data_IF_481678279560
#
_entry.id   IF_481678279560
#
_cell.length_a   1.000
_cell.length_b   1.000
_cell.length_c   1.000
_cell.angle_alpha   90.00
_cell.angle_beta   90.00
_cell.angle_gamma   90.00
#
_symmetry.space_group_name_H-M   'P 1'
#
loop_
_entity.id
_entity.type
_entity.pdbx_description
1 polymer ?
#
# COMPACT_ATOMS: atom_id res chain seq x y z
N UNK A 1 15.92 10.99 4.43
CA UNK A 1 15.69 9.90 3.21
C UNK A 1 14.14 9.14 2.72
N UNK A 2 13.52 9.21 1.94
CA UNK A 2 12.69 8.20 2.08
C UNK A 2 12.60 7.37 1.17
N UNK A 3 11.88 6.00 1.33
CA UNK A 3 12.06 4.89 -0.15
C UNK A 3 11.14 4.75 -0.75
N UNK A 4 10.64 5.05 -2.03
CA UNK A 4 9.51 4.00 -3.15
C UNK A 4 9.96 3.11 -3.70
N UNK A 5 9.57 1.76 -3.15
CA UNK A 5 9.79 0.51 -3.05
C UNK A 5 9.01 0.10 -4.74
N UNK A 6 10.03 -0.29 -5.39
CA UNK A 6 9.37 -1.10 -6.83
C UNK A 6 9.97 -2.52 -6.33
N UNK A 7 11.17 -2.61 -5.70
CA UNK A 7 11.65 -4.12 -5.55
C UNK A 7 12.01 -4.04 -4.08
N UNK A 8 12.28 -5.23 -3.97
CA UNK A 8 12.36 -5.99 -2.27
C UNK A 8 13.94 -5.81 -1.63
N UNK A 9 14.69 -4.62 -2.01
CA UNK A 9 16.07 -4.96 -2.06
C UNK A 9 15.80 -3.66 -0.45
N UNK A 10 14.81 -2.69 -0.33
CA UNK A 10 14.82 -1.94 0.19
C UNK A 10 14.17 -2.53 1.78
N UNK A 11 12.91 -3.26 1.59
CA UNK A 11 12.22 -4.00 2.66
C UNK A 11 12.98 -5.37 3.27
N UNK A 12 14.21 -5.76 2.66
CA UNK A 12 14.85 -7.36 3.16
C UNK A 12 16.38 -6.59 4.10
N UNK A 13 16.26 -5.45 3.97
CA UNK A 13 17.50 -4.97 4.90
C UNK A 13 16.51 -3.84 6.30
N UNK A 14 16.61 -5.51 6.91
CA UNK A 14 15.90 -4.65 8.24
C UNK A 14 16.67 -3.08 9.15
N UNK A 15 17.79 -2.59 8.48
CA UNK A 15 18.23 -1.49 9.00
C UNK A 15 17.34 -0.69 8.23
N UNK A 16 16.63 -0.52 6.99
CA UNK A 16 16.12 0.33 6.58
C UNK A 16 14.50 0.44 7.35
N UNK A 17 14.00 -0.79 7.81
CA UNK A 17 12.55 -0.69 8.51
C UNK A 17 12.10 0.44 9.57
N UNK A 18 13.17 0.12 10.63
CA UNK A 18 13.41 0.94 11.47
C UNK A 18 13.87 2.70 11.36
N UNK A 19 14.32 3.30 10.04
CA UNK A 19 15.39 4.22 9.94
C UNK A 19 14.64 5.26 8.61
N UNK A 20 13.85 4.31 7.90
CA UNK A 20 13.91 5.53 6.56
C UNK A 20 12.06 5.19 6.46
N UNK A 21 11.50 6.21 6.11
CA UNK A 21 9.80 5.80 5.35
C UNK A 21 10.09 5.28 4.49
N UNK A 22 8.99 3.74 3.87
CA UNK A 22 8.96 3.33 3.01
C UNK A 22 7.32 3.15 2.54
N UNK A 23 7.35 4.12 1.21
CA UNK A 23 6.05 3.58 0.25
C UNK A 23 6.16 2.26 -0.35
N UNK A 24 5.82 1.35 -0.22
CA UNK A 24 5.84 -0.15 -1.42
C UNK A 24 4.31 0.27 -2.39
N UNK A 25 4.40 0.19 -3.76
CA UNK A 25 3.93 0.01 -4.59
C UNK A 25 3.64 -1.14 -5.28
N UNK A 26 2.29 -1.47 -5.49
CA UNK A 26 1.79 -2.81 -5.99
C UNK A 26 3.09 -4.29 -5.90
N UNK A 27 3.93 -4.18 -6.58
CA UNK A 27 4.52 -5.08 -5.87
C UNK A 27 5.63 -5.47 -4.77
N UNK A 28 5.95 -3.71 -4.73
CA UNK A 28 6.72 -3.55 -3.13
C UNK A 28 5.54 -3.46 -1.97
N UNK A 29 4.53 -3.07 -2.49
CA UNK A 29 3.10 -3.75 -1.02
C UNK A 29 3.26 -4.86 -0.96
N UNK A 30 3.22 -6.00 -1.87
CA UNK A 30 3.31 -7.15 -1.86
C UNK A 30 4.52 -7.52 -1.09
N UNK A 31 5.48 -7.33 -1.65
CA UNK A 31 6.85 -7.32 -0.71
C UNK A 31 7.13 -7.21 0.77
N UNK A 32 6.50 -5.87 0.92
CA UNK A 32 6.14 -5.48 2.54
C UNK A 32 5.78 -6.66 3.28
N UNK A 33 4.33 -6.91 2.70
CA UNK A 33 3.20 -7.89 3.29
C UNK A 33 4.64 -9.24 3.77
N UNK A 34 5.07 -10.12 2.86
CA UNK A 34 6.02 -10.97 2.73
C UNK A 34 7.30 -10.91 3.66
N UNK A 35 7.33 -9.75 3.53
CA UNK A 35 8.99 -9.52 4.75
C UNK A 35 8.50 -9.44 6.24
N UNK A 36 7.63 -9.25 6.05
CA UNK A 36 6.81 -9.04 7.94
C UNK A 36 5.89 -10.49 7.81
N UNK A 37 5.69 -11.75 7.17
CA UNK A 37 5.54 -12.67 7.29
C UNK A 37 3.89 -12.95 6.60
N UNK A 38 2.94 -11.83 5.95
CA UNK A 38 2.11 -12.54 5.23
C UNK A 38 2.22 -13.19 4.30
N UNK A 39 1.33 -14.02 3.85
CA UNK A 39 0.79 -14.34 2.73
C UNK A 39 0.37 -13.92 1.47
N UNK A 40 0.35 -14.40 0.36
CA UNK A 40 -0.13 -13.37 -0.98
C UNK A 40 -1.21 -14.63 -1.39
N UNK A 41 -2.25 -14.12 -2.37
CA UNK A 41 -2.90 -15.07 -2.94
C UNK A 41 -3.15 -14.90 -4.14
N UNK A 42 -3.45 -15.40 -4.98
CA UNK A 42 -3.50 -15.11 -6.12
C UNK A 42 -4.82 -15.11 -6.82
N UNK A 43 -5.38 -14.44 -7.23
CA UNK A 43 -7.13 -13.95 -7.60
C UNK A 43 -7.30 -14.59 -8.94
N UNK A 44 -8.76 -15.17 -8.78
CA UNK A 44 -9.57 -15.87 -9.81
C UNK A 44 -9.23 -14.47 -11.31
N UNK A 45 -9.69 -13.18 -10.76
CA UNK A 45 -9.85 -12.34 -11.85
C UNK A 45 -8.12 -12.14 -11.86
N UNK A 46 -7.77 -11.29 -12.82
CA UNK A 46 -6.75 -10.50 -13.32
C UNK A 46 -7.53 -8.74 -13.96
N UNK A 47 -6.65 -8.28 -12.80
CA UNK A 47 -7.00 -6.65 -13.15
C UNK A 47 -5.72 -6.64 -14.32
N UNK A 48 -6.31 -5.59 -15.38
CA UNK A 48 -5.48 -4.73 -16.47
C UNK A 48 -6.18 -4.02 -16.40
N UNK A 49 -5.57 -2.49 -15.59
CA UNK A 49 -5.98 -1.46 -15.97
C UNK A 49 -7.97 -1.25 -15.72
N UNK A 50 -7.64 -1.99 -14.75
CA UNK A 50 -9.71 -1.61 -14.50
C UNK A 50 -9.69 -0.48 -12.40
N UNK A 51 -10.47 0.09 -13.41
CA UNK A 51 -10.91 0.92 -12.19
C UNK A 51 -11.80 0.54 -11.37
N UNK A 52 -11.66 0.85 -9.79
CA UNK A 52 -12.68 0.25 -9.11
C UNK A 52 -12.92 0.83 -7.91
N UNK A 53 -13.55 1.24 -7.27
CA UNK A 53 -13.41 2.06 -5.75
C UNK A 53 -12.88 1.29 -4.60
N UNK A 54 -12.10 2.09 -3.65
CA UNK A 54 -11.23 1.86 -2.74
C UNK A 54 -11.51 2.43 -1.71
N UNK A 55 -11.85 1.92 -0.42
CA UNK A 55 -12.27 2.09 0.69
C UNK A 55 -11.17 2.41 1.62
N UNK A 56 -10.75 3.31 2.31
CA UNK A 56 -9.73 3.73 3.47
C UNK A 56 -10.17 3.89 4.67
N UNK A 57 -9.88 3.28 5.63
CA UNK A 57 -10.00 3.62 7.15
C UNK A 57 -9.80 4.54 7.81
N UNK A 58 -8.96 5.41 7.11
CA UNK A 58 -8.83 6.87 8.07
C UNK A 58 -7.46 6.97 8.79
N UNK A 59 -7.08 5.44 8.70
CA UNK A 59 -6.06 5.40 9.90
C UNK A 59 -4.63 5.01 9.97
N UNK A 60 -4.68 5.65 7.76
CA UNK A 60 -3.22 6.23 8.12
C UNK A 60 -2.91 7.24 7.10
N UNK A 61 -2.03 8.39 7.81
CA UNK A 61 -1.70 9.83 6.94
C UNK A 61 -1.58 10.01 5.48
N UNK A 62 -1.50 8.83 4.46
CA UNK A 62 -0.84 9.21 3.77
C UNK A 62 -2.25 9.22 2.71
N UNK A 63 -3.26 9.16 3.44
CA UNK A 63 -4.99 8.55 3.00
C UNK A 63 -5.71 10.52 3.40
N UNK A 64 -4.83 11.36 3.93
CA UNK A 64 -5.56 12.54 4.48
C UNK A 64 -6.16 13.36 3.68
N UNK A 65 -7.20 13.79 3.69
CA UNK A 65 -7.74 14.62 2.51
C UNK A 65 -8.50 14.16 1.56
N UNK A 66 -8.06 12.42 1.79
CA UNK A 66 -8.95 11.79 0.52
C UNK A 66 -9.89 11.37 1.21
N UNK A 67 -10.97 11.05 -0.12
CA UNK A 67 -12.15 10.68 0.22
C UNK A 67 -12.20 9.32 0.47
N UNK A 68 -13.29 8.97 1.65
CA UNK A 68 -13.30 7.43 1.98
C UNK A 68 -12.99 6.38 1.69
N UNK A 69 -14.37 7.02 0.11
CA UNK A 69 -14.28 5.89 -1.12
C UNK A 69 -14.05 6.61 -2.09
N UNK A 70 -12.94 6.13 -2.85
CA UNK A 70 -12.14 6.90 -3.75
C UNK A 70 -11.40 5.66 -5.11
N UNK A 71 -11.40 5.93 -6.54
CA UNK A 71 -11.26 5.21 -6.79
C UNK A 71 -9.78 5.28 -7.70
N UNK A 72 -9.49 3.59 -7.55
CA UNK A 72 -8.04 3.31 -8.35
C UNK A 72 -7.90 2.75 -9.71
N UNK A 73 -6.69 2.47 -9.97
CA UNK A 73 -6.43 1.45 -10.87
C UNK A 73 -5.85 0.19 -10.50
N UNK A 74 -6.33 -0.83 -11.30
CA UNK A 74 -6.15 -2.11 -10.59
C UNK A 74 -5.22 -2.88 -11.75
N UNK A 75 -3.59 -3.40 -11.47
CA UNK A 75 -3.07 -4.00 -12.55
C UNK A 75 -2.20 -5.26 -11.81
N UNK A 76 -2.80 -6.29 -10.91
CA UNK A 76 -2.87 -6.90 -10.39
C UNK A 76 -3.56 -8.24 -10.15
N UNK A 77 -2.57 -9.69 -10.27
CA UNK A 77 -3.43 -10.78 -10.04
C UNK A 77 -3.30 -11.13 -8.87
N UNK A 78 -2.42 -10.54 -7.95
CA UNK A 78 -2.07 -11.43 -6.84
C UNK A 78 -1.88 -10.22 -5.35
N UNK A 79 -2.39 -10.47 -4.24
CA UNK A 79 -2.75 -9.86 -3.35
C UNK A 79 -2.46 -10.35 -2.01
N UNK A 80 -2.44 -9.33 -0.93
CA UNK A 80 -2.00 -9.77 0.27
C UNK A 80 -3.33 -10.45 0.89
N UNK A 81 -2.77 -11.42 1.87
CA UNK A 81 -4.26 -12.42 2.09
C UNK A 81 -4.29 -12.21 3.38
N UNK A 82 -5.62 -11.70 3.58
CA UNK A 82 -6.05 -11.21 5.46
C UNK A 82 -5.40 -12.60 6.70
N UNK A 83 -5.67 -13.44 5.80
CA UNK A 83 -5.81 -14.51 6.78
C UNK A 83 -4.29 -15.04 6.84
N UNK A 84 -4.08 -14.91 8.58
CA UNK A 84 -2.47 -14.78 8.83
C UNK A 84 -2.42 -13.58 8.88
N UNK A 85 -2.71 -12.54 8.78
CA UNK A 85 -1.67 -11.50 8.85
C UNK A 85 -1.23 -10.88 9.65
N UNK A 86 -0.07 -10.74 10.35
CA UNK A 86 0.69 -10.46 11.14
C UNK A 86 0.37 -9.46 11.88
N UNK A 87 0.21 -9.15 13.29
CA UNK A 87 -0.17 -8.39 14.00
C UNK A 87 0.57 -6.90 13.97
N UNK A 88 1.36 -6.78 13.24
CA UNK A 88 2.35 -5.90 13.03
C UNK A 88 2.10 -4.82 11.60
N UNK A 89 1.49 -5.05 10.95
CA UNK A 89 0.59 -4.62 9.52
C UNK A 89 -0.98 -4.33 10.09
N UNK A 90 -1.40 -3.59 9.77
CA UNK A 90 -2.16 -2.93 9.35
C UNK A 90 -3.33 -2.52 8.17
N UNK A 91 -4.60 -3.43 8.04
CA UNK A 91 -5.10 -2.68 7.21
C UNK A 91 -5.42 -1.28 6.73
N UNK A 92 -5.14 -0.63 5.97
CA UNK A 92 -5.92 0.29 5.92
C UNK A 92 -6.60 1.22 4.77
N UNK A 93 -7.19 0.40 4.15
CA UNK A 93 -8.02 0.60 2.64
C UNK A 93 -8.14 -1.46 1.84
N UNK A 94 -9.15 -1.20 1.33
CA UNK A 94 -9.52 -2.66 1.09
C UNK A 94 -10.62 -1.88 -0.42
N UNK A 95 -10.62 -3.06 -0.91
CA UNK A 95 -11.59 -3.18 -2.17
C UNK A 95 -13.13 -3.24 -1.99
N UNK A 96 -13.88 -3.38 -3.05
CA UNK A 96 -15.52 -3.76 -2.37
C UNK A 96 -15.96 -5.28 -2.19
N UNK A 97 -14.72 -6.00 -3.18
CA UNK A 97 -14.75 -7.40 -2.12
C UNK A 97 -13.70 -7.54 -0.77
N UNK A 98 -13.09 -6.86 -0.23
CA UNK A 98 -13.17 -6.77 1.13
C UNK A 98 -11.54 -7.52 0.78
N UNK A 99 -10.76 -7.38 -0.61
CA UNK A 99 -9.35 -7.52 -0.63
C UNK A 99 -8.54 -6.23 -0.08
N UNK A 100 -7.35 -6.73 0.81
CA UNK A 100 -6.56 -5.56 1.22
C UNK A 100 -5.78 -4.87 -0.19
N UNK A 101 -5.96 -3.99 0.00
CA UNK A 101 -5.59 -2.52 -1.00
C UNK A 101 -4.85 -1.43 -0.61
N UNK A 102 -4.44 -1.62 0.65
CA UNK A 102 -3.26 -0.75 1.23
C UNK A 102 -3.23 -1.15 3.01
N UNK A 103 -1.80 -1.51 3.20
CA UNK A 103 -1.37 -1.70 4.60
C UNK A 103 -0.38 -0.66 5.30
N UNK A 104 -0.18 -0.79 6.49
CA UNK A 104 1.24 -0.06 7.15
C UNK A 104 1.46 -0.81 7.91
N UNK A 105 2.59 -0.57 8.86
CA UNK A 105 3.37 -1.49 9.56
C UNK A 105 2.62 -0.53 11.17
N UNK A 106 2.76 -1.16 12.16
CA UNK A 106 2.05 -0.30 13.17
C UNK A 106 2.91 0.67 13.86
N UNK A 107 4.76 0.52 13.96
CA UNK A 107 5.32 1.20 14.33
C UNK A 107 6.07 1.76 13.77
N UNK A 108 6.40 1.54 12.52
CA UNK A 108 7.30 2.11 11.07
C UNK A 108 6.68 2.62 10.64
N UNK A 109 7.23 3.26 9.70
CA UNK A 109 6.83 4.41 9.31
C UNK A 109 7.25 4.04 7.35
N UNK A 110 6.32 2.75 7.25
CA UNK A 110 6.09 1.62 6.03
C UNK A 110 4.73 1.59 5.57
N UNK A 111 4.65 1.69 4.53
CA UNK A 111 3.23 2.07 4.11
C UNK A 111 3.17 0.67 2.80
N UNK A 112 2.01 0.04 2.50
CA UNK A 112 1.95 -0.35 0.68
C UNK A 112 0.51 -0.01 0.60
N UNK A 113 0.52 -0.35 -0.71
CA UNK A 113 -0.39 0.35 -1.80
C UNK A 113 -0.50 -0.35 -2.66
N UNK A 114 -1.47 -1.62 -2.80
CA UNK A 114 -1.53 -2.46 -3.92
C UNK A 114 -2.21 -1.82 -5.61
N UNK A 115 -2.59 -0.56 -5.45
CA UNK A 115 -3.07 0.41 -6.77
C UNK A 115 -1.86 1.10 -7.00
N UNK A 116 -1.80 1.46 -8.53
CA UNK A 116 -1.05 2.33 -9.13
C UNK A 116 -1.38 3.68 -9.06
N UNK A 117 -0.85 4.77 -7.90
CA UNK A 117 -0.74 6.45 -7.87
C UNK A 117 -0.81 6.69 -9.04
N UNK A 118 0.37 6.02 -10.16
CA UNK A 118 0.42 7.11 -11.17
C UNK A 118 -0.25 7.12 -12.48
N UNK A 119 -1.36 5.80 -12.05
CA UNK A 119 -2.31 5.85 -13.15
C UNK A 119 -3.71 6.64 -13.38
N UNK A 120 -3.73 7.10 -14.63
CA UNK A 120 -4.69 7.86 -14.93
C UNK A 120 -5.77 7.75 -14.20
N UNK A 121 -6.15 6.19 -13.86
CA UNK A 121 -7.06 6.07 -13.02
C UNK A 121 -7.05 5.67 -11.51
N UNK A 122 -6.21 6.49 -11.04
CA UNK A 122 -5.92 6.84 -9.34
C UNK A 122 -6.12 8.43 -9.58
N UNK A 123 -7.14 9.04 -9.91
CA UNK A 123 -7.19 10.62 -10.02
C UNK A 123 -6.44 11.21 -8.30
N UNK A 124 -6.57 10.20 -7.02
CA UNK A 124 -6.08 11.05 -5.85
C UNK A 124 -4.45 10.16 -5.38
N UNK A 125 -3.77 9.92 -6.52
CA UNK A 125 -2.97 9.06 -6.40
C UNK A 125 -1.76 9.68 -6.42
N UNK A 126 -1.99 11.21 -7.30
CA UNK A 126 -0.91 12.38 -6.54
C UNK A 126 -0.80 12.89 -5.36
N UNK A 127 -2.10 12.75 -4.47
CA UNK A 127 -2.40 13.26 -3.52
C UNK A 127 -1.22 12.79 -2.55
N UNK A 128 -1.67 11.31 -2.93
CA UNK A 128 -1.15 10.50 -1.77
C UNK A 128 -0.27 9.94 -1.38
N UNK A 129 0.80 10.00 -2.66
CA UNK A 129 2.10 10.46 -2.91
C UNK A 129 2.32 11.34 -1.78
N UNK A 130 2.11 12.69 -2.53
CA UNK A 130 2.68 13.99 -2.06
C UNK A 130 2.42 13.83 0.05
N UNK A 131 0.92 13.35 -0.06
CA UNK A 131 1.01 13.32 1.73
C UNK A 131 2.07 12.66 2.37
N UNK A 132 2.73 11.33 1.51
CA UNK A 132 4.13 10.41 2.04
C UNK A 132 5.26 10.81 2.34
N UNK A 133 5.23 12.26 0.83
CA UNK A 133 6.44 12.55 0.63
C UNK A 133 6.61 13.58 1.87
N UNK A 134 5.38 14.72 2.09
CA UNK A 134 5.34 15.84 2.80
C UNK A 134 5.45 15.39 4.43
N UNK A 135 4.56 14.49 5.09
CA UNK A 135 4.90 14.28 6.54
C UNK A 135 6.81 13.45 6.64
N UNK A 136 7.36 12.66 5.30
CA UNK A 136 8.60 12.37 5.42
C UNK A 136 9.95 13.42 5.62
N UNK A 137 9.59 14.71 4.67
CA UNK A 137 9.90 15.54 4.75
C UNK A 137 10.03 16.95 5.61
N UNK A 138 8.24 16.81 6.39
CA UNK A 138 8.06 17.71 7.19
C UNK A 138 7.86 17.42 8.55
N UNK A 139 8.87 17.13 9.55
CA UNK A 139 8.41 16.03 10.55
C UNK A 139 7.86 17.44 11.66
#
# INVERSE_FOLDING_TARGET
ASCLVGSEMCIRDSTYAGRKPILGVCLGHQAIGQAFGAQLVNLSDVFHGVQNPCFHTEKDYIFQGIPRQFPVGRYHSWVVSDDGLPSCLEVTAVSPEGQIMALRHREYDIHGIQFHPESVLTPNGRAIVENFLGHTLCP
#
